data_IF_484523239545
#
_entry.id   IF_484523239545
#
_cell.length_a   1.000
_cell.length_b   1.000
_cell.length_c   1.000
_cell.angle_alpha   90.00
_cell.angle_beta   90.00
_cell.angle_gamma   90.00
#
_symmetry.space_group_name_H-M   'P 1'
#
loop_
_entity.id
_entity.type
_entity.pdbx_description
1 polymer ?
#
# COMPACT_ATOMS: atom_id res chain seq x y z
N UNK A 1 11.30 5.36 -25.60
CA UNK A 1 9.80 4.69 -24.48
C UNK A 1 10.97 3.70 -24.05
N UNK A 2 11.26 3.54 -22.97
CA UNK A 2 12.24 2.78 -21.78
C UNK A 2 11.35 1.29 -21.72
N UNK A 3 12.56 0.40 -21.84
CA UNK A 3 11.89 -0.88 -21.12
C UNK A 3 10.62 -1.44 -20.28
N UNK A 4 11.16 -0.44 -19.60
CA UNK A 4 10.05 -0.87 -18.08
C UNK A 4 8.78 0.29 -17.98
N UNK A 5 8.61 0.56 -18.92
CA UNK A 5 6.87 0.91 -19.25
C UNK A 5 5.99 0.45 -19.98
N UNK A 6 6.54 -0.63 -20.07
CA UNK A 6 5.64 -2.09 -20.49
C UNK A 6 5.50 -3.19 -18.84
N UNK A 7 5.61 -2.36 -17.63
CA UNK A 7 6.00 -3.17 -16.50
C UNK A 7 5.16 -3.23 -15.37
N UNK A 8 4.60 -2.23 -15.24
CA UNK A 8 3.21 -2.37 -14.67
C UNK A 8 2.10 -2.82 -15.50
N UNK A 9 1.98 -3.28 -14.30
CA UNK A 9 0.55 -4.44 -14.72
C UNK A 9 -0.44 -3.17 -14.82
N UNK A 10 -1.75 -3.66 -15.74
CA UNK A 10 -2.27 -3.12 -15.99
C UNK A 10 -3.45 -3.09 -15.01
N UNK A 11 -4.09 -2.51 -14.06
CA UNK A 11 -5.05 -2.01 -13.47
C UNK A 11 -6.19 -2.53 -14.04
N UNK A 12 -6.93 -3.88 -13.31
CA UNK A 12 -7.91 -4.77 -13.74
C UNK A 12 -9.34 -4.61 -12.63
N UNK A 13 -9.82 -4.74 -12.66
CA UNK A 13 -11.14 -5.27 -12.05
C UNK A 13 -11.57 -6.35 -12.77
N UNK A 14 -12.40 -7.13 -12.01
CA UNK A 14 -13.55 -8.58 -12.25
C UNK A 14 -14.76 -7.82 -13.14
N UNK A 15 -14.30 -6.97 -13.90
CA UNK A 15 -16.28 -6.60 -14.21
C UNK A 15 -16.46 -6.83 -15.51
N UNK A 16 -17.00 -7.46 -15.79
CA UNK A 16 -17.34 -7.89 -17.36
C UNK A 16 -17.44 -7.02 -18.49
N UNK A 17 -16.88 -6.67 -19.56
CA UNK A 17 -17.76 -5.96 -20.19
C UNK A 17 -17.59 -6.34 -21.54
N UNK A 18 -18.71 -6.09 -22.66
CA UNK A 18 -18.29 -6.11 -24.03
C UNK A 18 -18.00 -4.87 -24.84
N UNK A 19 -18.16 -3.53 -24.24
CA UNK A 19 -17.58 -2.57 -24.65
C UNK A 19 -17.30 -1.59 -23.74
N UNK A 20 -16.61 -0.36 -24.09
CA UNK A 20 -15.45 0.35 -23.55
C UNK A 20 -16.48 1.40 -22.59
N UNK A 21 -17.82 1.82 -22.71
CA UNK A 21 -18.99 2.52 -22.63
C UNK A 21 -18.94 2.01 -21.28
N UNK A 22 -19.44 0.58 -20.72
CA UNK A 22 -19.77 -0.12 -19.75
C UNK A 22 -18.59 -0.22 -18.91
N UNK A 23 -17.45 0.16 -19.22
CA UNK A 23 -15.99 0.43 -18.37
C UNK A 23 -15.78 2.04 -17.92
N UNK A 24 -17.12 2.78 -18.73
CA UNK A 24 -16.63 4.26 -18.57
C UNK A 24 -17.66 5.21 -17.19
N UNK A 25 -18.73 4.02 -17.15
CA UNK A 25 -19.61 4.37 -16.35
C UNK A 25 -19.02 3.76 -15.36
N UNK A 26 -18.48 2.75 -14.99
CA UNK A 26 -17.82 2.41 -13.53
C UNK A 26 -16.95 2.46 -13.00
N UNK A 27 -15.62 2.60 -13.96
CA UNK A 27 -14.11 2.97 -13.66
C UNK A 27 -13.97 4.78 -14.37
N UNK A 28 -14.79 5.46 -15.12
CA UNK A 28 -14.29 6.66 -15.23
C UNK A 28 -14.03 6.42 -17.07
N UNK A 29 -13.53 7.66 -17.44
CA UNK A 29 -12.98 7.67 -18.77
C UNK A 29 -12.01 7.18 -19.53
N UNK A 30 -11.01 6.81 -18.36
CA UNK A 30 -10.07 6.78 -18.56
C UNK A 30 -9.82 4.87 -18.30
N UNK A 31 -11.18 4.40 -18.33
CA UNK A 31 -10.73 2.35 -18.81
C UNK A 31 -10.89 2.54 -20.14
N UNK A 32 -10.97 0.79 -20.48
CA UNK A 32 -11.29 0.39 -21.62
C UNK A 32 -11.45 -0.60 -21.54
N UNK A 33 -12.02 -1.77 -22.56
CA UNK A 33 -12.64 -2.64 -22.26
C UNK A 33 -11.54 -3.95 -23.02
N UNK A 34 -10.66 -4.67 -22.27
CA UNK A 34 -9.96 -5.49 -22.67
C UNK A 34 -9.93 -6.71 -22.24
N UNK A 35 -10.09 -8.04 -23.27
CA UNK A 35 -10.27 -9.45 -23.07
C UNK A 35 -11.66 -9.85 -21.84
N UNK A 36 -12.28 -8.72 -22.52
CA UNK A 36 -13.98 -8.89 -21.60
C UNK A 36 -14.03 -8.59 -20.40
N UNK A 37 -12.61 -7.52 -20.02
CA UNK A 37 -12.69 -7.31 -18.67
C UNK A 37 -12.76 -5.56 -18.38
N UNK A 38 -13.37 -5.14 -17.72
CA UNK A 38 -12.39 -3.42 -17.34
C UNK A 38 -11.10 -3.00 -16.80
N UNK A 39 -10.17 -2.12 -17.49
CA UNK A 39 -8.98 -2.36 -17.28
C UNK A 39 -8.63 -0.31 -17.30
N UNK A 40 -8.19 0.09 -16.44
CA UNK A 40 -7.20 1.35 -16.83
C UNK A 40 -6.53 1.32 -18.24
N UNK A 41 -6.65 2.27 -18.93
CA UNK A 41 -5.43 2.55 -19.99
C UNK A 41 -4.37 2.94 -19.45
N UNK A 42 -3.48 2.58 -20.67
CA UNK A 42 -1.76 3.00 -20.07
C UNK A 42 -1.72 4.36 -19.30
N UNK A 43 -1.21 4.56 -18.46
CA UNK A 43 -0.51 5.21 -17.42
C UNK A 43 -1.57 6.04 -16.55
N UNK A 44 -2.33 5.26 -16.18
CA UNK A 44 -3.65 5.10 -15.13
C UNK A 44 -3.77 4.16 -14.18
N UNK A 45 -3.71 4.14 -13.09
CA UNK A 45 -3.71 3.06 -12.38
C UNK A 45 -5.18 2.95 -11.38
N UNK A 46 -5.61 2.07 -10.62
CA UNK A 46 -7.18 1.90 -9.63
C UNK A 46 -7.28 2.65 -9.04
N UNK A 47 -7.78 3.45 -8.27
CA UNK A 47 -7.65 4.15 -7.12
C UNK A 47 -9.20 4.48 -6.55
N UNK A 48 -9.56 3.78 -5.89
CA UNK A 48 -10.95 3.92 -5.28
C UNK A 48 -12.07 3.86 -6.43
N UNK A 49 -11.86 2.41 -7.18
CA UNK A 49 -12.83 2.52 -8.10
C UNK A 49 -13.03 2.76 -9.19
N UNK A 50 -11.69 4.27 -9.52
CA UNK A 50 -11.63 5.06 -10.51
C UNK A 50 -10.29 4.96 -11.48
N UNK A 51 -10.32 4.71 -12.92
CA UNK A 51 -9.03 5.21 -12.97
C UNK A 51 -8.17 6.58 -13.33
N UNK A 52 -7.04 6.52 -12.35
CA UNK A 52 -6.90 8.08 -12.37
C UNK A 52 -5.13 7.66 -13.14
N UNK A 53 -4.70 9.18 -13.57
CA UNK A 53 -3.40 9.32 -14.46
C UNK A 53 -2.73 9.48 -13.26
N UNK A 54 -1.71 8.28 -13.54
CA UNK A 54 -0.19 8.34 -12.93
C UNK A 54 0.60 9.49 -13.21
N UNK A 55 1.15 10.19 -12.32
CA UNK A 55 2.41 11.51 -12.38
C UNK A 55 3.46 11.23 -12.62
N UNK A 56 4.82 11.86 -12.93
CA UNK A 56 5.91 11.26 -13.36
C UNK A 56 6.64 12.23 -11.67
N UNK A 57 7.81 11.89 -11.54
CA UNK A 57 8.42 12.85 -10.81
C UNK A 57 8.37 13.91 -11.06
N UNK A 58 8.27 15.02 -9.99
CA UNK A 58 8.85 16.73 -10.25
C UNK A 58 6.89 17.13 -11.16
N UNK A 59 6.16 16.07 -11.50
CA UNK A 59 4.77 16.92 -11.85
C UNK A 59 4.09 17.14 -11.14
N UNK A 60 3.16 18.33 -10.97
CA UNK A 60 2.58 19.15 -10.29
C UNK A 60 1.60 17.72 -9.72
N UNK A 61 0.96 17.53 -8.55
CA UNK A 61 0.13 17.46 -7.69
C UNK A 61 -0.81 17.61 -7.10
N UNK A 62 -2.33 17.27 -6.44
CA UNK A 62 -2.82 17.33 -5.50
C UNK A 62 -2.99 16.68 -3.86
N UNK A 63 -2.96 15.07 -4.59
CA UNK A 63 -2.63 14.04 -3.75
C UNK A 63 -2.21 13.03 -3.81
N UNK A 64 -1.16 12.39 -2.79
CA UNK A 64 -0.23 10.92 -3.13
C UNK A 64 -0.93 10.07 -4.13
N UNK A 65 -2.14 9.80 -4.14
CA UNK A 65 -2.83 8.43 -5.34
C UNK A 65 -2.22 8.93 -6.71
N UNK A 66 -2.01 10.34 -7.21
CA UNK A 66 -1.59 11.10 -8.14
C UNK A 66 -0.32 9.96 -8.63
N UNK A 67 0.70 10.29 -7.41
CA UNK A 67 2.07 9.65 -7.48
C UNK A 67 1.90 8.81 -7.86
N UNK A 68 1.98 7.84 -8.71
CA UNK A 68 1.80 6.26 -8.58
C UNK A 68 2.75 5.94 -9.53
N UNK A 69 3.81 4.78 -9.52
CA UNK A 69 4.98 4.58 -10.19
C UNK A 69 4.86 2.73 -10.23
N UNK A 70 3.99 2.11 -9.32
CA UNK A 70 3.70 1.06 -9.09
C UNK A 70 3.52 0.23 -7.66
N UNK A 71 3.29 -1.09 -7.54
CA UNK A 71 3.24 -1.26 -6.63
C UNK A 71 4.22 -1.42 -5.67
N UNK A 72 5.38 -1.57 -6.29
CA UNK A 72 6.87 -1.54 -5.57
C UNK A 72 7.13 -0.30 -5.00
N UNK A 73 6.46 1.13 -5.27
CA UNK A 73 6.60 2.40 -5.04
C UNK A 73 5.68 3.10 -4.39
N UNK A 74 4.63 2.51 -3.68
CA UNK A 74 3.38 3.02 -3.06
C UNK A 74 4.03 3.86 -1.79
N UNK A 75 4.88 3.74 -1.13
CA UNK A 75 5.67 4.17 -0.23
C UNK A 75 7.12 4.61 -0.37
N UNK A 76 7.16 4.95 -1.45
CA UNK A 76 8.69 5.28 -1.97
C UNK A 76 8.76 6.91 -2.80
N UNK A 77 7.32 7.13 -2.95
CA UNK A 77 6.98 8.12 -3.55
C UNK A 77 5.80 9.39 -2.79
N UNK A 78 5.39 10.24 -3.06
CA UNK A 78 4.68 11.04 -2.43
C UNK A 78 4.27 12.33 -3.40
N UNK A 79 3.26 12.77 -2.76
CA UNK A 79 3.19 14.72 -3.23
C UNK A 79 3.21 15.45 -2.18
N UNK A 80 4.16 16.08 -2.30
CA UNK A 80 5.11 16.62 -1.29
C UNK A 80 5.45 18.22 -1.92
N UNK A 81 5.15 19.05 -1.21
CA UNK A 81 4.84 20.47 -1.61
C UNK A 81 4.11 20.55 -3.19
N UNK A 82 3.00 19.76 -3.38
CA UNK A 82 2.20 20.21 -4.96
C UNK A 82 3.33 19.26 -5.79
N UNK A 83 4.23 18.67 -5.45
CA UNK A 83 4.99 17.36 -6.63
C UNK A 83 5.24 16.25 -6.49
N UNK A 84 5.01 15.51 -7.21
CA UNK A 84 5.36 14.29 -7.31
C UNK A 84 6.48 14.03 -6.57
N UNK A 85 6.99 13.39 -4.93
CA UNK A 85 8.45 13.73 -4.89
C UNK A 85 8.90 12.24 -4.20
N UNK A 86 10.09 11.81 -4.21
CA UNK A 86 10.80 10.99 -3.32
C UNK A 86 10.37 11.34 -2.20
N UNK A 87 10.20 9.84 -1.03
CA UNK A 87 10.01 10.51 0.02
C UNK A 87 11.19 9.69 0.96
N UNK A 88 11.16 10.53 2.60
CA UNK A 88 12.46 10.62 3.14
C UNK A 88 12.83 8.89 2.93
N UNK A 89 14.16 8.85 2.77
CA UNK A 89 15.26 7.53 2.78
C UNK A 89 15.10 6.54 1.09
N UNK A 90 14.68 7.91 0.21
CA UNK A 90 14.79 7.35 -1.27
C UNK A 90 14.73 8.45 -2.13
N UNK A 91 15.78 8.01 -2.98
CA UNK A 91 16.28 9.06 -4.22
C UNK A 91 15.92 9.09 -5.70
N UNK A 92 15.51 9.81 -6.49
CA UNK A 92 15.11 9.64 -7.82
C UNK A 92 16.00 8.71 -8.48
N UNK A 93 15.31 7.72 -9.07
CA UNK A 93 15.68 7.08 -9.98
C UNK A 93 14.87 7.35 -11.63
N UNK A 94 15.53 7.51 -12.84
CA UNK A 94 14.86 8.25 -13.66
C UNK A 94 13.84 9.28 -13.59
N UNK A 95 12.91 9.16 -14.16
CA UNK A 95 11.31 10.01 -14.26
C UNK A 95 10.48 9.62 -13.64
N UNK A 96 10.61 8.40 -12.79
CA UNK A 96 9.23 8.30 -12.24
C UNK A 96 9.14 6.96 -11.19
N UNK A 97 10.89 6.95 -11.03
CA UNK A 97 10.90 5.44 -9.24
C UNK A 97 11.81 6.42 -8.63
N UNK A 98 11.32 5.79 -7.08
CA UNK A 98 12.17 6.10 -6.01
C UNK A 98 12.66 4.82 -5.38
N UNK A 99 14.12 5.12 -5.34
CA UNK A 99 15.07 3.63 -4.72
C UNK A 99 15.61 4.33 -3.59
N UNK A 100 15.69 3.16 -2.85
CA UNK A 100 16.50 3.49 -1.14
C UNK A 100 18.19 4.25 -1.71
N UNK A 101 18.01 4.98 -1.06
CA UNK A 101 18.97 6.42 -1.27
C UNK A 101 19.92 5.45 -0.09
N UNK A 102 21.47 4.84 -0.52
CA UNK A 102 22.34 4.00 0.33
C UNK A 102 23.27 5.47 1.03
N UNK A 103 22.80 6.88 1.00
CA UNK A 103 23.40 7.74 1.54
C UNK A 103 22.51 8.06 2.87
N UNK A 104 20.88 7.75 3.04
CA UNK A 104 20.47 8.01 4.10
C UNK A 104 20.96 7.06 5.04
N UNK A 105 21.42 8.25 6.00
CA UNK A 105 22.02 7.74 7.56
C UNK A 105 19.85 7.71 8.49
N UNK A 106 19.62 6.80 8.41
CA UNK A 106 18.32 7.11 9.34
C UNK A 106 19.15 7.22 10.64
N UNK A 107 18.71 8.94 10.65
CA UNK A 107 19.03 9.30 12.34
C UNK A 107 18.14 8.73 13.18
N UNK A 108 19.08 7.26 14.13
CA UNK A 108 18.18 6.64 14.55
C UNK A 108 17.81 7.65 15.98
N UNK A 109 16.36 7.65 15.90
CA UNK A 109 16.12 8.79 16.84
C UNK A 109 16.31 8.24 18.43
N UNK A 110 17.17 9.24 19.10
CA UNK A 110 17.50 8.37 19.81
C UNK A 110 16.30 7.70 21.03
N UNK A 111 17.04 6.28 20.99
CA UNK A 111 15.95 5.32 21.62
C UNK A 111 15.46 6.03 23.08
N UNK A 112 14.23 6.60 23.19
CA UNK A 112 13.54 6.83 24.61
C UNK A 112 13.64 5.46 25.08
N UNK A 113 14.49 5.69 26.11
CA UNK A 113 14.75 4.47 27.25
C UNK A 113 13.43 4.43 27.66
N UNK A 114 12.35 3.75 27.27
CA UNK A 114 11.36 3.75 27.75
C UNK A 114 11.90 2.65 28.72
N UNK A 115 11.72 3.30 30.10
CA UNK A 115 11.73 3.02 31.69
C UNK A 115 10.59 1.75 31.33
N UNK A 116 10.97 0.43 31.20
CA UNK A 116 9.70 -0.80 31.56
C UNK A 116 8.84 -0.59 32.70
N UNK A 117 7.71 -0.74 32.39
CA UNK A 117 6.51 -0.30 33.56
C UNK A 117 7.09 -1.81 34.36
N UNK A 118 7.26 -1.84 35.55
CA UNK A 118 6.89 -2.93 36.74
C UNK A 118 5.53 -3.73 36.23
N UNK A 119 5.71 -4.61 35.51
CA UNK A 119 4.88 -5.51 35.27
C UNK A 119 5.51 -6.43 36.38
N UNK A 120 5.06 -6.52 37.60
CA UNK A 120 4.75 -7.38 38.74
C UNK A 120 3.08 -8.21 38.20
N UNK A 121 3.58 -9.29 37.37
CA UNK A 121 2.60 -10.52 36.70
C UNK A 121 2.48 -11.62 37.50
N UNK A 122 1.77 -11.13 38.22
CA UNK A 122 1.14 -11.99 39.58
C UNK A 122 1.35 -13.24 38.15
N UNK A 123 2.07 -14.32 38.91
CA UNK A 123 2.53 -15.56 38.39
C UNK A 123 1.48 -16.86 38.86
N UNK A 124 0.41 -16.46 37.85
CA UNK A 124 -1.10 -17.46 38.58
C UNK A 124 -0.65 -18.80 37.93
N UNK A 125 -0.28 -19.49 38.80
CA UNK A 125 0.10 -20.71 38.40
C UNK A 125 -0.99 -21.59 37.90
N UNK A 126 -0.16 -22.11 36.96
CA UNK A 126 -1.56 -22.99 35.74
C UNK A 126 -1.53 -24.22 36.36
N UNK A 127 -1.19 -24.54 37.59
CA UNK A 127 -1.52 -25.71 38.65
C UNK A 127 -2.81 -25.25 39.33
N UNK A 128 -2.91 -24.66 39.56
CA UNK A 128 -4.63 -23.93 40.16
C UNK A 128 -5.45 -23.91 39.42
N UNK A 129 -5.79 -23.46 37.76
CA UNK A 129 -6.31 -23.46 36.88
C UNK A 129 -6.23 -25.20 36.70
N UNK A 130 -5.96 -26.34 36.64
CA UNK A 130 -5.69 -27.31 36.15
C UNK A 130 -6.55 -28.39 37.36
N UNK A 131 -6.07 -27.97 38.86
CA UNK A 131 -7.23 -28.67 39.86
C UNK A 131 -8.69 -28.02 39.57
N UNK A 132 -8.84 -26.72 39.55
CA UNK A 132 -10.35 -26.60 39.38
C UNK A 132 -11.08 -26.99 38.25
N UNK A 133 -10.55 -27.47 37.14
CA UNK A 133 -10.98 -27.93 35.72
C UNK A 133 -11.39 -29.82 36.46
N UNK A 134 -10.36 -30.11 37.29
CA UNK A 134 -10.45 -31.75 37.74
C UNK A 134 -11.92 -31.68 38.54
N UNK A 135 -12.23 -30.77 39.42
CA UNK A 135 -13.13 -30.97 40.56
C UNK A 135 -14.17 -30.39 39.76
N UNK A 136 -14.55 -30.09 38.61
CA UNK A 136 -15.35 -29.51 38.15
C UNK A 136 -15.74 -30.86 37.00
N UNK A 137 -14.90 -31.79 36.65
CA UNK A 137 -15.14 -33.00 35.76
C UNK A 137 -15.82 -33.96 36.95
N UNK A 138 -14.80 -34.11 37.87
CA UNK A 138 -15.55 -35.02 38.93
C UNK A 138 -16.51 -35.34 39.95
N UNK A 139 -17.24 -34.00 39.71
CA UNK A 139 -18.65 -33.41 40.38
C UNK A 139 -19.61 -33.04 39.64
N UNK A 140 -20.06 -33.78 38.60
CA UNK A 140 -21.29 -34.09 37.60
C UNK A 140 -22.05 -35.53 38.08
N UNK A 141 -23.20 -35.19 38.92
CA UNK A 141 -24.48 -36.27 39.12
C UNK A 141 -24.72 -37.06 38.27
#
# INVERSE_FOLDING_TARGET
MTVYDSCVHVASENIECSKKEHCHVILGSKSTCKNKRCVCRPFHHLHKKQCIKNRDLHDVCEHDHQCYCGQDCIDRIGCINNTCTCRDGYKSYSIRRCIVDPFHRVEIPPVAVMQSPNNRATKIDCILLYIVAILIFFNKP
#
